data_IF_584306310611
#
_entry.id   IF_584306310611
#
_cell.length_a   1.000
_cell.length_b   1.000
_cell.length_c   1.000
_cell.angle_alpha   90.00
_cell.angle_beta   90.00
_cell.angle_gamma   90.00
#
_symmetry.space_group_name_H-M   'P 1'
#
loop_
_entity.id
_entity.type
_entity.pdbx_description
1 polymer ?
#
# COMPACT_ATOMS: atom_id res chain seq x y z
N UNK A 1 1.25 6.83 28.03
CA UNK A 1 2.56 6.95 27.38
C UNK A 1 2.04 7.38 25.50
N UNK A 2 2.60 8.88 24.66
CA UNK A 2 2.31 8.78 23.69
C UNK A 2 2.78 7.78 22.47
N UNK A 3 2.79 8.17 21.34
CA UNK A 3 3.75 7.35 20.20
C UNK A 3 3.56 8.40 19.24
N UNK A 4 4.94 8.61 19.00
CA UNK A 4 5.33 8.89 17.44
C UNK A 4 5.58 8.07 16.35
N UNK A 5 4.44 8.76 15.07
CA UNK A 5 4.50 8.04 14.05
C UNK A 5 5.07 9.02 12.71
N UNK A 6 6.12 8.05 12.03
CA UNK A 6 6.75 8.26 11.04
C UNK A 6 6.27 8.27 9.67
N UNK A 7 6.04 8.83 8.53
CA UNK A 7 5.08 8.98 7.28
C UNK A 7 5.95 9.67 6.29
N UNK A 8 6.55 9.31 5.15
CA UNK A 8 6.65 9.79 4.14
C UNK A 8 5.28 9.99 3.35
N UNK A 9 4.40 10.53 3.65
CA UNK A 9 3.18 10.65 2.70
C UNK A 9 3.68 12.29 3.03
N UNK A 10 2.94 13.07 1.71
CA UNK A 10 2.75 14.89 1.87
C UNK A 10 1.33 15.02 2.45
N UNK A 11 1.28 15.94 3.70
CA UNK A 11 0.06 16.44 3.89
C UNK A 11 0.25 18.07 3.70
N UNK A 12 -1.32 18.78 3.85
CA UNK A 12 -1.08 20.25 3.70
C UNK A 12 -1.89 20.48 4.97
N UNK A 13 -1.20 21.43 5.65
CA UNK A 13 -1.64 22.06 6.86
C UNK A 13 -2.11 23.51 6.43
N UNK A 14 -3.60 23.95 7.28
CA UNK A 14 -4.33 25.29 7.02
C UNK A 14 -3.87 26.10 7.91
N UNK A 15 -4.19 27.37 7.95
CA UNK A 15 -3.58 28.58 9.10
C UNK A 15 -4.07 28.36 10.50
N UNK A 16 -5.79 27.19 10.33
CA UNK A 16 -6.44 27.03 11.59
C UNK A 16 -5.66 26.39 12.60
N UNK A 17 -4.77 25.33 11.75
CA UNK A 17 -3.55 24.51 12.04
C UNK A 17 -4.46 22.76 11.57
N UNK A 18 -5.63 22.95 11.21
CA UNK A 18 -5.96 22.04 10.37
C UNK A 18 -5.23 21.04 9.45
N UNK A 19 -5.17 19.86 9.42
CA UNK A 19 -4.09 18.83 8.05
C UNK A 19 -5.00 18.28 7.72
N UNK A 20 -4.86 18.23 6.37
CA UNK A 20 -5.30 17.48 4.99
C UNK A 20 -4.73 16.63 4.60
N UNK A 21 -5.73 15.53 3.69
CA UNK A 21 -4.66 14.60 2.85
C UNK A 21 -5.55 14.15 1.43
N UNK A 22 -5.32 14.20 0.71
CA UNK A 22 -6.15 13.09 -0.44
C UNK A 22 -6.15 12.05 -0.85
N UNK A 23 -4.60 11.53 0.26
CA UNK A 23 -4.54 9.85 0.35
C UNK A 23 -5.47 9.08 1.05
N UNK A 24 -4.92 7.80 1.06
CA UNK A 24 -5.65 7.25 2.03
C UNK A 24 -5.59 7.25 3.80
N UNK A 25 -4.03 8.02 4.21
CA UNK A 25 -4.60 8.37 5.43
C UNK A 25 -4.78 9.52 6.15
N UNK A 26 -6.40 9.32 6.45
CA UNK A 26 -7.06 10.29 7.32
C UNK A 26 -7.30 9.66 8.30
N UNK A 27 -7.83 10.72 9.41
CA UNK A 27 -7.51 10.93 10.79
C UNK A 27 -8.11 9.05 11.41
N UNK A 28 -9.26 8.52 10.61
CA UNK A 28 -9.21 7.12 10.81
C UNK A 28 -8.37 5.96 11.21
N UNK A 29 -7.21 6.37 10.38
CA UNK A 29 -6.27 5.68 9.63
C UNK A 29 -5.07 5.66 11.04
N UNK A 30 -5.30 6.83 11.41
CA UNK A 30 -4.42 7.20 12.73
C UNK A 30 -5.01 6.88 14.22
N UNK A 31 -6.38 6.71 14.33
CA UNK A 31 -6.65 6.27 15.65
C UNK A 31 -6.23 5.08 15.81
N UNK A 32 -5.86 4.04 14.87
CA UNK A 32 -5.73 2.80 15.53
C UNK A 32 -4.92 2.23 16.50
N UNK A 33 -3.21 3.38 16.41
CA UNK A 33 -2.60 3.32 17.17
C UNK A 33 -2.93 4.07 18.99
N UNK A 34 -4.04 4.58 19.02
CA UNK A 34 -5.07 4.37 20.11
C UNK A 34 -5.80 3.28 20.97
N UNK A 35 -5.43 2.36 19.89
CA UNK A 35 -5.32 1.20 20.64
C UNK A 35 -4.35 0.50 21.95
N UNK A 36 -3.23 1.25 21.82
CA UNK A 36 -2.36 1.33 22.86
C UNK A 36 -1.55 2.42 23.37
N UNK A 37 -2.01 3.58 22.85
CA UNK A 37 -1.34 4.86 22.94
C UNK A 37 -2.18 6.30 23.68
N UNK A 38 -1.52 6.96 24.19
CA UNK A 38 -2.73 7.90 24.80
C UNK A 38 -2.79 9.36 24.00
N UNK A 39 -1.89 9.06 22.76
CA UNK A 39 -2.26 10.40 21.73
C UNK A 39 -0.89 9.77 20.66
N UNK A 40 -1.62 10.38 19.76
CA UNK A 40 -0.49 10.02 18.66
C UNK A 40 -0.11 11.54 18.25
N UNK A 41 1.21 11.18 17.54
CA UNK A 41 1.91 12.59 16.80
C UNK A 41 2.28 12.38 15.35
N UNK A 42 2.17 12.20 14.50
CA UNK A 42 2.44 12.20 13.27
C UNK A 42 3.85 13.35 12.91
N UNK A 43 5.15 12.46 12.77
CA UNK A 43 5.75 12.99 11.84
C UNK A 43 5.91 13.11 10.47
N UNK A 44 5.13 13.72 9.82
CA UNK A 44 5.19 13.95 8.15
C UNK A 44 6.01 15.34 7.47
N UNK A 45 5.88 14.56 6.00
CA UNK A 45 6.09 16.33 5.33
C UNK A 45 4.69 16.94 5.16
N UNK A 46 4.96 18.24 5.54
CA UNK A 46 3.71 19.43 5.48
C UNK A 46 3.99 20.54 4.85
N UNK A 47 3.06 20.95 3.86
CA UNK A 47 2.96 21.91 3.05
C UNK A 47 1.85 22.87 3.53
N UNK A 48 2.14 24.08 4.32
CA UNK A 48 1.31 25.26 4.58
C UNK A 48 0.45 25.39 3.03
N UNK A 49 -1.14 25.74 3.26
CA UNK A 49 -2.03 25.90 2.04
C UNK A 49 -3.07 27.20 3.11
N UNK A 50 -3.42 28.07 1.75
CA UNK A 50 -4.66 28.75 2.51
C UNK A 50 -5.57 28.02 2.62
N UNK A 51 -6.13 26.88 1.73
CA UNK A 51 -7.37 26.43 1.31
C UNK A 51 -7.00 25.10 1.31
N UNK A 52 -7.95 24.39 1.71
CA UNK A 52 -7.62 22.48 1.37
C UNK A 52 -8.52 22.38 0.23
N UNK A 53 -7.57 21.88 -1.08
CA UNK A 53 -8.44 21.43 -1.88
C UNK A 53 -9.97 20.64 -1.94
N UNK A 54 -10.66 21.07 -2.81
CA UNK A 54 -11.92 20.00 -2.49
C UNK A 54 -11.70 18.45 -2.82
N UNK A 55 -12.28 17.56 -1.74
CA UNK A 55 -12.36 16.45 -2.03
C UNK A 55 -11.33 15.91 -0.60
N UNK A 56 -10.01 16.61 -0.68
CA UNK A 56 -9.36 16.63 0.91
C UNK A 56 -10.16 15.98 2.01
N UNK A 57 -9.62 15.46 2.77
CA UNK A 57 -10.09 14.06 3.98
C UNK A 57 -9.19 15.23 5.27
N UNK A 58 -9.68 15.43 6.39
CA UNK A 58 -9.29 15.77 7.99
C UNK A 58 -8.04 14.73 8.43
N UNK A 59 -7.14 14.99 8.97
CA UNK A 59 -6.13 13.89 9.17
C UNK A 59 -6.21 13.79 10.91
N UNK A 60 -5.74 15.56 11.22
CA UNK A 60 -5.58 15.55 12.48
C UNK A 60 -6.84 15.79 13.50
N UNK A 61 -7.07 15.44 14.76
CA UNK A 61 -7.99 15.57 15.75
C UNK A 61 -7.96 15.43 16.77
N UNK A 62 -9.07 14.49 17.60
CA UNK A 62 -8.62 14.47 18.82
C UNK A 62 -7.59 13.33 19.46
N UNK A 63 -6.51 13.79 19.92
CA UNK A 63 -5.72 13.05 20.82
C UNK A 63 -4.55 12.35 19.28
N UNK A 64 -4.42 13.37 18.16
CA UNK A 64 -4.02 13.00 16.78
C UNK A 64 -3.49 14.46 16.26
N UNK A 65 -2.38 14.81 16.38
CA UNK A 65 -1.62 15.49 16.20
C UNK A 65 -0.47 15.83 14.77
N UNK A 66 0.12 16.73 14.29
CA UNK A 66 1.27 16.73 13.46
C UNK A 66 1.77 17.41 14.12
N UNK A 67 3.31 16.92 13.33
CA UNK A 67 5.00 17.65 13.73
C UNK A 67 5.05 17.48 12.58
N UNK A 68 4.98 18.61 11.65
CA UNK A 68 5.84 19.03 10.30
C UNK A 68 7.01 19.06 9.73
N UNK A 69 7.42 18.29 9.28
CA UNK A 69 9.11 18.46 8.34
C UNK A 69 8.36 19.11 7.06
N UNK A 70 9.24 20.07 6.82
CA UNK A 70 9.29 21.10 5.51
C UNK A 70 9.03 19.88 4.31
N UNK A 71 7.88 20.15 3.40
CA UNK A 71 7.52 19.33 2.45
C UNK A 71 8.85 19.10 1.11
N UNK A 72 9.01 18.60 0.78
CA UNK A 72 10.08 18.14 -0.62
C UNK A 72 9.31 17.35 -1.42
N UNK A 73 10.08 17.40 -2.76
CA UNK A 73 9.74 16.30 -3.81
C UNK A 73 11.09 16.47 -4.54
N UNK A 74 11.69 15.21 -4.48
CA UNK A 74 13.22 15.03 -5.18
C UNK A 74 14.22 15.72 -4.50
N UNK A 75 15.74 15.00 -4.76
CA UNK A 75 16.60 14.88 -4.32
C UNK A 75 17.22 16.77 -3.90
N UNK A 76 16.89 17.47 -5.12
CA UNK A 76 17.43 18.70 -5.23
C UNK A 76 16.45 19.30 -3.76
N UNK A 77 15.11 19.62 -3.66
CA UNK A 77 14.43 19.94 -2.37
C UNK A 77 15.05 19.24 -1.11
N UNK A 78 15.20 18.28 -0.90
CA UNK A 78 15.52 17.21 0.08
C UNK A 78 16.77 18.30 0.28
N UNK A 79 18.00 18.08 -0.08
CA UNK A 79 19.54 18.73 -0.17
C UNK A 79 18.95 20.55 0.64
N UNK A 80 18.35 21.26 -0.01
CA UNK A 80 18.23 21.98 0.06
C UNK A 80 17.48 22.43 1.49
N UNK A 81 16.54 21.88 1.83
CA UNK A 81 15.94 21.77 3.16
C UNK A 81 16.23 20.98 4.23
N UNK A 82 17.97 20.14 4.34
CA UNK A 82 18.31 19.19 5.28
C UNK A 82 18.32 19.50 6.35
N UNK A 83 19.29 20.66 6.79
CA UNK A 83 18.91 21.00 8.02
C UNK A 83 17.41 21.07 8.70
N UNK A 84 17.25 21.65 8.15
CA UNK A 84 15.34 22.21 8.59
C UNK A 84 14.48 20.82 9.28
N UNK A 85 14.90 19.34 8.50
CA UNK A 85 14.38 18.53 8.10
C UNK A 85 15.10 17.79 9.45
N UNK A 86 16.61 17.72 9.86
CA UNK A 86 17.44 17.15 10.61
C UNK A 86 16.59 17.70 11.74
N UNK A 87 16.76 18.85 12.22
CA UNK A 87 16.14 19.58 13.34
C UNK A 87 14.74 19.30 13.53
N UNK A 88 13.88 18.89 13.05
CA UNK A 88 12.40 19.09 12.99
C UNK A 88 12.42 17.19 13.46
N UNK A 89 13.44 16.26 12.65
CA UNK A 89 13.67 14.77 13.28
C UNK A 89 14.39 14.92 14.32
N UNK A 90 15.40 15.61 14.89
CA UNK A 90 16.03 15.54 16.29
C UNK A 90 14.96 15.83 17.27
N UNK A 91 14.14 16.85 17.39
CA UNK A 91 13.03 17.53 18.11
C UNK A 91 12.38 16.81 18.67
N UNK A 92 12.09 15.50 17.60
CA UNK A 92 10.63 14.67 17.71
C UNK A 92 11.35 13.71 18.07
N UNK A 93 12.32 13.01 18.18
CA UNK A 93 12.91 12.11 19.37
C UNK A 93 13.45 12.49 20.44
N UNK A 94 13.19 13.88 21.13
CA UNK A 94 13.64 14.47 22.40
C UNK A 94 12.68 14.35 23.52
N UNK A 95 11.54 14.04 22.80
CA UNK A 95 10.67 13.25 24.01
C UNK A 95 10.77 11.78 24.39
N UNK A 96 9.81 11.28 25.68
CA UNK A 96 9.96 9.81 26.13
C UNK A 96 8.86 9.42 25.52
N UNK A 97 8.60 9.67 24.28
CA UNK A 97 7.12 8.69 22.97
C UNK A 97 8.09 7.69 22.44
N UNK A 98 7.03 6.52 22.77
CA UNK A 98 7.00 5.38 22.06
C UNK A 98 7.51 6.16 20.13
N UNK A 99 8.16 5.24 19.81
CA UNK A 99 8.56 5.72 18.12
C UNK A 99 8.18 4.39 17.59
N UNK A 100 7.01 4.62 16.41
CA UNK A 100 6.93 3.71 15.45
C UNK A 100 7.23 4.31 13.72
N UNK A 101 8.44 3.72 12.93
CA UNK A 101 8.72 3.95 11.93
C UNK A 101 8.69 3.59 11.03
N UNK A 102 7.37 3.98 9.85
CA UNK A 102 6.73 3.25 8.55
C UNK A 102 7.82 3.70 7.59
N UNK A 103 8.42 2.15 6.84
CA UNK A 103 9.48 2.02 6.32
C UNK A 103 9.23 1.39 5.02
N UNK A 104 9.66 2.04 4.22
CA UNK A 104 10.92 2.71 3.71
C UNK A 104 10.75 3.89 3.81
N UNK A 105 11.65 4.98 4.13
CA UNK A 105 11.50 6.07 4.25
C UNK A 105 12.71 6.85 4.97
N UNK A 106 13.01 8.19 4.35
CA UNK A 106 14.06 8.67 4.52
C UNK A 106 13.77 9.87 5.97
N UNK A 107 12.30 9.50 6.77
CA UNK A 107 12.67 10.62 8.09
C UNK A 107 12.70 8.99 9.44
N UNK A 108 12.47 7.98 8.36
CA UNK A 108 12.78 6.60 9.55
C UNK A 108 14.46 6.25 9.69
N UNK A 109 15.26 6.41 8.21
CA UNK A 109 16.35 6.72 8.05
C UNK A 109 16.96 7.72 9.22
N UNK A 110 16.32 8.72 8.86
CA UNK A 110 17.27 9.97 10.11
C UNK A 110 16.88 9.48 11.21
N UNK A 111 15.61 9.45 12.08
CA UNK A 111 15.19 9.27 13.06
C UNK A 111 15.86 7.48 14.11
N UNK A 112 16.28 6.81 13.25
CA UNK A 112 16.95 5.64 13.24
C UNK A 112 18.15 6.13 13.81
N UNK A 113 18.91 6.90 13.42
CA UNK A 113 20.57 7.08 13.69
C UNK A 113 20.35 7.76 15.61
N UNK A 114 19.54 8.54 15.56
CA UNK A 114 18.91 9.17 16.97
C UNK A 114 19.08 8.55 17.89
N UNK A 115 17.76 6.90 17.41
CA UNK A 115 17.16 5.95 18.06
C UNK A 115 18.41 5.06 18.55
N UNK A 116 19.15 4.66 18.12
CA UNK A 116 20.62 3.67 18.21
C UNK A 116 21.67 4.51 18.90
N UNK A 117 21.85 5.91 18.59
CA UNK A 117 23.04 6.59 19.84
C UNK A 117 22.09 6.85 21.08
N UNK A 118 21.14 6.63 21.75
CA UNK A 118 20.37 6.34 22.54
C UNK A 118 19.82 5.39 23.18
N UNK A 119 20.07 4.29 22.80
CA UNK A 119 19.14 2.85 23.23
C UNK A 119 18.66 2.82 23.40
N UNK A 120 17.26 4.04 22.37
CA UNK A 120 16.19 3.94 23.06
C UNK A 120 15.72 2.85 22.00
N UNK A 121 14.49 1.79 22.29
CA UNK A 121 13.55 0.85 21.53
C UNK A 121 12.99 1.86 20.90
N UNK A 122 12.66 1.28 19.04
CA UNK A 122 11.77 1.61 17.97
C UNK A 122 11.01 0.27 17.75
N UNK A 123 9.86 0.46 17.03
CA UNK A 123 9.09 -0.11 16.33
C UNK A 123 9.06 -0.10 14.86
N UNK A 124 8.99 -1.04 13.94
CA UNK A 124 8.98 -0.65 12.34
C UNK A 124 7.53 -0.85 11.50
N UNK A 125 7.08 -0.40 10.55
CA UNK A 125 5.85 -0.96 10.18
C UNK A 125 6.58 -0.75 8.49
N UNK A 126 6.87 -2.12 7.52
CA UNK A 126 7.37 -2.26 6.77
C UNK A 126 6.36 -2.25 5.59
N UNK A 127 6.38 -1.52 4.97
CA UNK A 127 5.05 -0.97 4.22
C UNK A 127 5.40 -1.39 2.22
N UNK A 128 6.73 -1.41 2.09
CA UNK A 128 6.78 -2.09 0.59
C UNK A 128 8.44 -2.11 0.62
N UNK A 129 8.73 -3.00 -0.33
CA UNK A 129 10.12 -3.10 -1.03
C UNK A 129 10.98 -2.28 -1.38
N UNK A 130 11.78 -1.10 -0.86
CA UNK A 130 12.35 -0.28 -1.74
C UNK A 130 13.70 -0.68 -3.02
N UNK A 131 13.82 -2.36 -2.80
CA UNK A 131 14.52 -3.25 -3.55
C UNK A 131 13.57 -3.23 -4.79
N UNK A 132 12.74 -3.56 -5.22
CA UNK A 132 11.52 -3.31 -5.68
C UNK A 132 11.20 -1.93 -6.91
N UNK A 133 11.01 -1.13 -5.88
CA UNK A 133 10.85 0.04 -5.96
C UNK A 133 11.99 0.90 -7.03
N UNK A 134 13.08 0.49 -6.81
CA UNK A 134 14.15 0.69 -7.60
C UNK A 134 14.50 -0.35 -9.33
N UNK A 135 13.97 -1.63 -9.27
CA UNK A 135 13.87 -2.04 -10.35
C UNK A 135 13.83 -1.09 -11.36
N UNK A 136 14.34 -2.46 -12.60
CA UNK A 136 14.02 -1.48 -14.20
C UNK A 136 12.67 -1.36 -14.62
N UNK A 137 12.01 -0.50 -14.97
CA UNK A 137 10.77 -0.29 -15.79
C UNK A 137 9.67 0.16 -14.69
N UNK A 138 10.37 0.19 -13.25
CA UNK A 138 8.97 1.00 -11.63
C UNK A 138 9.65 2.48 -11.90
N UNK A 139 10.42 2.94 -11.43
CA UNK A 139 11.04 4.54 -11.49
C UNK A 139 11.95 4.81 -12.44
N UNK A 140 11.59 6.07 -12.91
CA UNK A 140 12.62 6.81 -14.00
C UNK A 140 13.18 7.17 -13.22
N UNK A 141 14.67 7.57 -12.42
CA UNK A 141 15.46 8.27 -11.28
C UNK A 141 17.22 7.84 -11.83
N UNK A 142 18.02 8.98 -12.11
CA UNK A 142 19.34 8.91 -13.04
C UNK A 142 19.92 7.94 -11.53
N UNK A 143 19.92 7.84 -10.06
CA UNK A 143 20.49 7.46 -9.21
C UNK A 143 19.58 5.92 -8.74
N UNK A 144 18.81 5.61 -9.75
CA UNK A 144 18.08 4.25 -9.50
C UNK A 144 19.19 3.01 -8.80
N UNK A 145 20.64 3.04 -9.25
CA UNK A 145 20.86 1.62 -9.19
C UNK A 145 21.74 1.77 -7.61
N UNK A 146 21.92 3.17 -7.58
CA UNK A 146 22.40 3.43 -5.70
C UNK A 146 21.48 3.04 -5.23
N UNK A 147 20.28 3.82 -4.88
CA UNK A 147 18.89 3.62 -4.46
C UNK A 147 18.59 2.25 -4.16
N UNK A 148 18.75 1.27 -5.41
CA UNK A 148 18.40 -0.02 -5.35
C UNK A 148 19.38 -0.51 -4.75
N UNK A 149 21.15 0.11 -4.48
CA UNK A 149 21.91 -1.02 -3.63
C UNK A 149 21.44 -0.64 -2.12
N UNK A 150 21.31 0.78 -2.17
CA UNK A 150 21.56 1.21 -0.49
C UNK A 150 20.45 1.50 0.35
N UNK A 151 19.12 1.46 -0.09
CA UNK A 151 18.18 1.12 0.43
C UNK A 151 17.76 0.29 1.13
N UNK A 152 17.78 -0.77 0.35
CA UNK A 152 17.80 -2.08 0.88
C UNK A 152 18.33 -2.39 2.39
N UNK A 153 19.77 -2.07 1.95
CA UNK A 153 20.64 -2.35 3.09
C UNK A 153 20.20 -1.47 4.62
N UNK A 154 20.26 -0.39 4.42
CA UNK A 154 19.30 0.58 5.23
C UNK A 154 17.78 -0.55 5.87
N UNK A 155 17.26 -0.49 5.02
CA UNK A 155 15.85 -1.28 5.81
C UNK A 155 16.21 -2.36 6.81
N UNK A 156 16.77 -3.56 6.24
CA UNK A 156 17.93 -4.79 6.60
C UNK A 156 18.51 -4.11 8.31
N UNK A 157 18.94 -3.17 8.06
CA UNK A 157 19.65 -2.45 9.79
C UNK A 157 18.59 -1.80 10.29
N UNK A 158 17.21 -1.39 9.88
CA UNK A 158 16.45 -1.13 10.85
C UNK A 158 15.72 -2.05 11.36
N UNK A 159 15.21 -3.01 10.34
CA UNK A 159 14.47 -4.15 11.28
C UNK A 159 15.53 -5.08 12.25
N UNK A 160 16.98 -5.18 11.62
CA UNK A 160 17.34 -5.73 12.29
C UNK A 160 17.72 -5.14 13.92
N UNK A 161 17.73 -3.75 14.12
CA UNK A 161 17.88 -3.06 15.34
C UNK A 161 16.42 -3.11 15.93
N UNK A 162 15.29 -3.33 15.52
CA UNK A 162 13.79 -2.86 15.92
C UNK A 162 13.51 -3.68 17.05
N UNK A 163 12.87 -3.34 17.83
CA UNK A 163 12.41 -4.24 18.77
C UNK A 163 11.24 -5.13 18.38
N UNK A 164 10.29 -4.26 17.84
CA UNK A 164 8.97 -4.84 17.16
C UNK A 164 9.06 -4.78 15.73
N UNK A 165 8.81 -5.41 14.73
CA UNK A 165 8.30 -5.14 13.21
C UNK A 165 7.18 -5.24 12.81
N UNK A 166 6.29 -5.18 12.40
CA UNK A 166 5.06 -5.34 11.46
C UNK A 166 5.05 -5.24 10.00
N UNK A 167 4.87 -6.03 9.50
CA UNK A 167 5.16 -6.28 7.70
C UNK A 167 3.89 -6.07 7.22
N UNK A 168 3.55 -5.41 5.96
CA UNK A 168 2.34 -5.34 5.34
C UNK A 168 2.05 -7.10 4.63
N UNK A 169 3.26 -7.90 4.16
CA UNK A 169 3.05 -9.18 4.14
C UNK A 169 3.32 -10.05 5.41
N UNK A 170 3.10 -11.59 5.05
CA UNK A 170 3.02 -12.37 5.70
C UNK A 170 4.72 -13.04 5.74
N UNK A 171 5.15 -13.17 4.57
CA UNK A 171 6.29 -14.00 4.04
C UNK A 171 7.43 -12.71 3.30
N UNK A 172 6.89 -12.18 2.51
CA UNK A 172 8.06 -11.87 0.83
C UNK A 172 8.57 -10.65 2.03
N UNK A 173 8.38 -9.94 2.41
CA UNK A 173 9.18 -8.67 2.92
C UNK A 173 10.05 -9.04 4.02
N UNK A 174 9.82 -9.99 5.10
CA UNK A 174 10.39 -10.80 6.13
C UNK A 174 11.60 -11.78 5.87
N UNK A 175 11.64 -12.43 4.66
CA UNK A 175 12.66 -13.28 4.03
C UNK A 175 13.72 -12.01 3.83
N UNK A 176 13.39 -10.93 3.07
CA UNK A 176 14.26 -9.76 2.34
C UNK A 176 15.03 -8.85 3.71
N UNK A 177 13.88 -9.04 4.67
CA UNK A 177 14.22 -7.74 5.92
C UNK A 177 13.91 -8.58 7.01
N UNK A 178 14.60 -9.36 7.83
CA UNK A 178 14.38 -10.13 8.46
C UNK A 178 14.26 -9.32 10.24
N UNK A 179 13.81 -8.98 10.83
CA UNK A 179 13.46 -8.53 12.36
C UNK A 179 14.98 -9.27 13.09
N UNK A 180 15.39 -8.39 14.02
CA UNK A 180 16.23 -8.62 14.64
C UNK A 180 16.09 -10.17 15.83
N UNK A 181 17.14 -10.77 16.32
CA UNK A 181 16.89 -11.72 17.25
C UNK A 181 16.17 -11.18 18.50
N UNK A 182 14.98 -11.96 18.90
CA UNK A 182 13.96 -11.54 19.97
C UNK A 182 13.20 -10.17 19.62
N UNK A 183 12.89 -9.89 18.65
CA UNK A 183 12.05 -8.83 18.24
C UNK A 183 10.95 -9.21 17.95
N UNK A 184 9.84 -9.41 18.64
CA UNK A 184 8.09 -9.17 17.78
C UNK A 184 8.09 -9.03 16.91
N UNK A 185 7.93 -10.12 16.09
CA UNK A 185 7.31 -9.77 14.82
C UNK A 185 5.90 -10.58 14.11
N UNK A 186 5.44 -9.82 13.44
CA UNK A 186 3.85 -10.03 13.39
C UNK A 186 3.31 -9.39 11.63
N UNK A 187 2.45 -9.61 10.76
CA UNK A 187 2.05 -9.23 9.88
C UNK A 187 0.56 -8.70 9.42
N UNK A 188 0.44 -6.87 9.11
CA UNK A 188 -0.74 -6.19 8.95
C UNK A 188 -0.38 -5.33 7.99
N UNK A 189 -1.54 -5.91 7.02
CA UNK A 189 -1.92 -5.03 5.82
C UNK A 189 -2.32 -3.11 6.30
N UNK A 190 -2.15 -2.83 5.64
CA UNK A 190 -2.71 -1.38 5.47
C UNK A 190 -4.29 -1.18 4.79
N UNK A 191 -5.07 -2.24 4.31
CA UNK A 191 -6.23 -2.67 3.85
C UNK A 191 -7.21 -2.16 4.99
N UNK A 192 -8.26 -1.67 4.71
CA UNK A 192 -9.38 -1.76 5.24
C UNK A 192 -10.67 -2.40 5.22
N UNK A 193 -11.07 -3.65 5.69
CA UNK A 193 -11.87 -4.29 5.60
C UNK A 193 -13.05 -4.55 6.44
N UNK A 194 -14.21 -3.84 6.94
CA UNK A 194 -15.01 -3.44 7.78
C UNK A 194 -16.16 -4.89 7.25
N UNK A 195 -17.01 -5.51 8.26
CA UNK A 195 -18.04 -6.14 7.83
C UNK A 195 -18.58 -6.11 6.32
N UNK A 196 -19.02 -5.13 6.58
CA UNK A 196 -19.54 -4.20 5.27
C UNK A 196 -18.91 -4.21 4.06
N UNK A 197 -17.31 -4.93 4.18
CA UNK A 197 -17.18 -5.01 2.48
C UNK A 197 -17.17 -6.08 2.08
N UNK A 198 -17.18 -7.05 2.98
CA UNK A 198 -17.65 -8.76 2.64
C UNK A 198 -19.13 -8.96 1.91
N UNK A 199 -18.83 -10.03 0.98
CA UNK A 199 -20.29 -10.36 0.36
C UNK A 199 -20.19 -11.54 1.20
N UNK A 200 -21.54 -12.29 1.72
CA UNK A 200 -21.83 -13.42 2.05
C UNK A 200 -21.72 -14.30 1.46
N UNK A 201 -21.75 -15.03 0.13
CA UNK A 201 -21.22 -15.77 -0.61
C UNK A 201 -21.14 -15.70 -1.70
N UNK A 202 -19.99 -17.05 -2.51
CA UNK A 202 -19.21 -17.20 -3.53
C UNK A 202 -20.07 -16.57 -4.33
N UNK A 203 -19.48 -16.10 -5.61
CA UNK A 203 -20.10 -15.58 -6.80
C UNK A 203 -20.37 -16.94 -7.44
N UNK A 204 -21.46 -17.32 -8.34
CA UNK A 204 -21.69 -17.91 -9.15
C UNK A 204 -21.59 -17.64 -10.53
N UNK A 205 -20.50 -17.95 -11.27
CA UNK A 205 -20.42 -17.58 -12.98
C UNK A 205 -21.42 -17.82 -13.62
N UNK A 206 -21.87 -16.98 -14.30
CA UNK A 206 -23.26 -17.03 -15.25
C UNK A 206 -22.74 -16.25 -16.39
N UNK A 207 -22.01 -16.89 -17.40
CA UNK A 207 -21.64 -16.44 -18.73
C UNK A 207 -23.10 -15.75 -19.22
N UNK A 208 -23.57 -14.56 -19.08
CA UNK A 208 -24.45 -13.90 -19.60
C UNK A 208 -23.90 -12.67 -19.77
N UNK A 209 -23.10 -12.39 -21.23
CA UNK A 209 -22.88 -11.31 -22.01
C UNK A 209 -20.75 -11.41 -22.24
N UNK A 210 -20.07 -9.91 -22.69
CA UNK A 210 -19.05 -9.98 -22.82
C UNK A 210 -18.35 -9.64 -21.26
N UNK A 211 -17.46 -10.66 -20.87
CA UNK A 211 -16.54 -10.87 -19.55
C UNK A 211 -15.89 -9.52 -19.12
N UNK A 212 -16.41 -9.30 -17.73
CA UNK A 212 -16.04 -8.12 -17.44
C UNK A 212 -14.52 -8.18 -16.19
N UNK A 213 -13.70 -7.32 -17.11
CA UNK A 213 -12.28 -7.34 -16.34
C UNK A 213 -12.29 -5.90 -15.17
N UNK A 214 -11.72 -6.38 -14.68
CA UNK A 214 -11.49 -5.11 -13.63
C UNK A 214 -9.71 -4.89 -13.03
N UNK A 215 -9.39 -3.58 -13.57
CA UNK A 215 -8.18 -3.40 -12.63
C UNK A 215 -8.16 -2.08 -11.78
N UNK A 216 -8.22 -2.19 -10.20
CA UNK A 216 -7.91 -1.30 -9.51
C UNK A 216 -6.85 -0.35 -8.80
N UNK A 217 -6.53 0.98 -9.04
CA UNK A 217 -4.67 1.06 -8.97
C UNK A 217 -4.65 2.61 -9.28
N UNK A 218 -3.50 3.19 -8.64
CA UNK A 218 -2.65 4.06 -9.30
C UNK A 218 -2.24 4.78 -10.18
N UNK A 219 -2.32 5.49 -11.25
CA UNK A 219 -1.52 5.69 -12.38
C UNK A 219 -0.43 6.54 -12.41
N UNK A 220 -0.07 7.06 -10.96
CA UNK A 220 0.60 7.88 -10.59
C UNK A 220 2.56 7.19 -10.90
N UNK A 221 1.86 5.85 -11.15
CA UNK A 221 3.25 5.18 -11.81
C UNK A 221 2.76 4.18 -12.80
N UNK A 222 3.79 3.38 -13.19
CA UNK A 222 3.41 2.37 -13.90
C UNK A 222 4.01 0.93 -13.79
N UNK A 223 4.40 1.00 -11.80
CA UNK A 223 4.42 0.18 -11.69
C UNK A 223 3.49 -1.18 -11.09
N UNK A 224 1.89 -0.62 -11.29
CA UNK A 224 1.10 -1.95 -11.46
C UNK A 224 0.51 -2.30 -12.75
N UNK A 225 1.60 -1.63 -13.63
CA UNK A 225 1.44 -2.77 -15.07
C UNK A 225 0.37 -2.06 -16.08
N UNK A 226 -0.68 -1.15 -15.84
CA UNK A 226 -1.97 -1.15 -16.55
C UNK A 226 -1.35 -1.30 -18.17
N UNK A 227 0.03 -1.07 -18.81
CA UNK A 227 0.20 -1.10 -20.02
C UNK A 227 0.25 -2.82 -20.15
N UNK A 228 0.96 -3.27 -19.38
CA UNK A 228 0.42 -4.59 -19.75
C UNK A 228 -0.86 -5.31 -20.01
N UNK A 229 -1.71 -4.77 -18.89
CA UNK A 229 -2.85 -5.25 -18.96
C UNK A 229 -3.55 -5.16 -20.10
N UNK A 230 -3.62 -3.70 -20.58
CA UNK A 230 -4.27 -3.41 -22.18
C UNK A 230 -3.51 -3.99 -23.35
N UNK A 231 -2.64 -4.73 -23.32
CA UNK A 231 -2.02 -5.34 -24.31
C UNK A 231 -2.26 -6.22 -24.28
N UNK A 232 -2.13 -7.35 -22.86
CA UNK A 232 -3.24 -8.70 -22.86
C UNK A 232 -4.66 -8.69 -23.54
N UNK A 233 -5.32 -7.09 -22.81
CA UNK A 233 -6.55 -7.54 -23.34
C UNK A 233 -6.98 -7.03 -25.30
N UNK A 234 -5.75 -6.20 -25.68
CA UNK A 234 -5.96 -6.69 -26.77
C UNK A 234 -5.89 -7.64 -27.75
N UNK A 235 -4.41 -8.49 -27.23
CA UNK A 235 -4.59 -9.88 -27.62
C UNK A 235 -5.88 -10.96 -27.04
N UNK A 236 -6.37 -10.74 -26.37
CA UNK A 236 -7.56 -11.68 -25.76
C UNK A 236 -8.56 -11.02 -27.37
N UNK A 237 -8.95 -9.28 -27.43
CA UNK A 237 -9.69 -8.89 -28.59
C UNK A 237 -9.70 -9.70 -29.72
N UNK A 238 -8.55 -9.74 -30.15
CA UNK A 238 -7.50 -10.18 -31.87
C UNK A 238 -8.46 -11.40 -32.13
N UNK A 239 -7.99 -12.20 -30.86
CA UNK A 239 -8.31 -13.94 -30.81
C UNK A 239 -9.86 -14.03 -30.47
N UNK A 240 -10.79 -12.89 -30.73
CA UNK A 240 -12.49 -13.46 -30.47
C UNK A 240 -12.82 -13.50 -29.62
N UNK A 241 -12.31 -12.91 -28.44
CA UNK A 241 -12.84 -13.25 -26.82
C UNK A 241 -13.35 -11.74 -26.58
N UNK A 242 -14.89 -12.00 -26.03
CA UNK A 242 -15.89 -11.18 -26.23
C UNK A 242 -15.67 -10.53 -24.72
N UNK A 243 -14.43 -9.63 -24.18
CA UNK A 243 -14.23 -9.17 -22.75
C UNK A 243 -14.32 -7.52 -22.95
N UNK A 244 -14.42 -6.69 -21.80
CA UNK A 244 -14.46 -5.47 -21.90
C UNK A 244 -13.72 -5.31 -20.31
N UNK A 245 -12.80 -4.16 -20.13
CA UNK A 245 -11.60 -3.84 -19.46
C UNK A 245 -12.18 -2.25 -18.49
N UNK A 246 -12.12 -2.43 -17.33
CA UNK A 246 -12.79 -0.92 -16.04
C UNK A 246 -11.51 -1.08 -15.55
N UNK A 247 -10.55 0.54 -16.29
CA UNK A 247 -9.75 0.61 -15.40
C UNK A 247 -10.22 2.05 -14.16
N UNK A 248 -10.14 1.32 -12.80
CA UNK A 248 -10.21 2.53 -11.23
C UNK A 248 -9.08 3.21 -10.79
N UNK A 249 -8.88 4.72 -11.29
CA UNK A 249 -7.65 5.00 -10.26
C UNK A 249 -7.34 6.28 -11.68
N UNK A 250 -6.64 7.35 -11.07
CA UNK A 250 -5.80 8.04 -12.35
C UNK A 250 -4.42 8.83 -11.74
N UNK A 251 -3.94 9.42 -12.23
CA UNK A 251 -2.35 10.13 -12.28
C UNK A 251 -1.92 10.27 -13.13
N UNK A 252 -0.25 10.55 -13.03
CA UNK A 252 0.46 11.30 -14.07
C UNK A 252 0.61 10.40 -15.60
N UNK A 253 0.32 9.30 -15.40
CA UNK A 253 0.15 8.59 -16.65
C UNK A 253 -1.16 8.08 -17.15
N UNK A 254 -2.09 8.56 -16.88
CA UNK A 254 -3.52 8.66 -17.33
C UNK A 254 -3.63 8.80 -18.67
N UNK A 255 -2.87 10.03 -19.59
CA UNK A 255 -3.20 9.69 -20.85
C UNK A 255 -2.51 8.87 -21.64
N UNK A 256 -1.17 8.82 -21.47
CA UNK A 256 -0.20 7.98 -21.62
C UNK A 256 -1.20 6.33 -21.46
N UNK A 257 -1.93 5.75 -20.70
CA UNK A 257 -2.52 4.54 -20.64
C UNK A 257 -4.22 4.71 -21.65
N UNK A 258 -4.61 5.88 -21.35
CA UNK A 258 -5.30 5.99 -22.69
C UNK A 258 -5.43 6.24 -24.07
N UNK A 259 -3.88 6.32 -24.17
CA UNK A 259 -3.58 6.57 -25.98
C UNK A 259 -3.39 4.71 -26.17
N UNK A 260 -2.72 4.28 -24.97
CA UNK A 260 -2.76 2.83 -25.43
C UNK A 260 -3.33 2.15 -25.40
N UNK A 261 -4.54 2.51 -24.82
CA UNK A 261 -6.03 1.47 -25.07
C UNK A 261 -6.78 2.32 -26.40
N UNK A 262 -6.58 3.84 -26.72
CA UNK A 262 -7.01 3.62 -28.22
C UNK A 262 -6.31 3.22 -29.43
N UNK A 263 -5.19 2.73 -29.36
CA UNK A 263 -4.51 1.75 -30.21
C UNK A 263 -4.68 0.50 -30.35
N UNK A 264 -5.66 0.24 -29.71
CA UNK A 264 -6.07 -1.16 -29.82
C UNK A 264 -7.20 -0.91 -30.88
N UNK A 265 -7.66 -0.18 -31.01
CA UNK A 265 -8.85 0.22 -32.68
C UNK A 265 -10.24 -0.80 -31.89
N UNK A 266 -10.48 -1.22 -30.31
CA UNK A 266 -11.41 -1.87 -30.06
C UNK A 266 -12.32 -0.92 -29.63
N UNK A 267 -13.44 0.06 -29.99
CA UNK A 267 -14.27 0.51 -29.53
C UNK A 267 -15.13 0.54 -28.30
N UNK A 268 -14.99 1.38 -27.38
CA UNK A 268 -15.73 1.08 -25.68
C UNK A 268 -15.22 0.17 -25.17
N UNK A 269 -14.05 -1.18 -25.54
CA UNK A 269 -13.73 -2.51 -24.73
C UNK A 269 -12.99 -1.72 -23.82
N UNK A 270 -12.03 -0.81 -23.62
CA UNK A 270 -11.59 -0.23 -22.31
C UNK A 270 -12.23 0.98 -21.58
N UNK A 271 -12.67 0.79 -20.75
CA UNK A 271 -13.30 2.40 -19.97
C UNK A 271 -12.44 2.77 -18.52
N UNK A 272 -12.40 3.98 -18.80
CA UNK A 272 -11.38 4.43 -17.54
C UNK A 272 -12.37 5.27 -16.57
N UNK A 273 -12.84 4.88 -14.99
CA UNK A 273 -13.78 5.48 -14.29
C UNK A 273 -12.73 6.61 -13.23
N UNK A 274 -11.73 6.91 -13.64
CA UNK A 274 -10.87 7.91 -12.83
C UNK A 274 -10.50 7.69 -11.52
N UNK A 275 -10.48 8.29 -10.39
CA UNK A 275 -10.04 8.34 -9.09
C UNK A 275 -11.82 8.23 -8.66
N UNK A 276 -12.02 7.29 -7.86
CA UNK A 276 -13.22 6.84 -6.91
C UNK A 276 -13.21 7.07 -5.88
N UNK A 277 -13.66 8.32 -5.33
CA UNK A 277 -13.54 9.00 -3.74
C UNK A 277 -14.01 7.58 -2.66
N UNK A 278 -14.79 7.26 -2.74
CA UNK A 278 -15.76 5.94 -1.68
C UNK A 278 -15.50 4.76 -1.50
N UNK A 279 -15.10 4.45 -0.51
CA UNK A 279 -14.63 2.97 -0.87
C UNK A 279 -16.53 2.33 -1.40
N UNK A 280 -16.76 2.66 -0.70
CA UNK A 280 -18.52 2.36 -1.79
C UNK A 280 -18.93 2.11 -3.27
N UNK A 281 -18.32 3.38 -3.72
CA UNK A 281 -17.72 3.29 -5.12
C UNK A 281 -16.99 2.40 -6.18
N UNK A 282 -16.24 2.05 -5.29
CA UNK A 282 -15.14 1.00 -5.33
C UNK A 282 -15.68 -0.08 -5.37
N UNK A 283 -16.22 -0.44 -4.49
CA UNK A 283 -16.94 -2.08 -4.33
C UNK A 283 -18.03 -2.11 -5.47
N UNK A 284 -18.66 -0.76 -5.94
CA UNK A 284 -19.56 -1.22 -6.87
C UNK A 284 -19.60 -1.15 -8.30
N UNK A 285 -17.90 -0.85 -8.33
CA UNK A 285 -17.83 -1.39 -9.55
C UNK A 285 -16.63 -3.01 -9.45
N UNK A 286 -16.44 -3.31 -8.62
CA UNK A 286 -15.99 -4.19 -8.15
C UNK A 286 -17.18 -5.80 -8.27
N UNK A 287 -17.97 -5.00 -7.82
CA UNK A 287 -19.09 -5.86 -8.11
C UNK A 287 -20.23 -6.07 -9.27
N UNK A 288 -19.89 -5.49 -10.43
CA UNK A 288 -20.15 -5.76 -11.69
C UNK A 288 -18.96 -6.53 -12.53
N UNK A 289 -18.10 -6.61 -11.82
CA UNK A 289 -16.63 -7.08 -12.49
C UNK A 289 -17.33 -8.43 -12.38
N UNK A 290 -16.40 -9.74 -13.52
CA UNK A 290 -16.00 -10.83 -13.08
C UNK A 290 -14.89 -11.70 -12.75
N UNK A 291 -13.96 -10.38 -13.08
CA UNK A 291 -12.22 -11.19 -12.77
C UNK A 291 -11.15 -9.34 -12.29
N UNK A 292 -10.94 -9.65 -11.51
CA UNK A 292 -9.64 -8.59 -11.10
C UNK A 292 -8.19 -9.22 -11.86
N UNK A 293 -7.59 -8.09 -12.21
CA UNK A 293 -6.65 -8.08 -13.09
C UNK A 293 -5.33 -7.40 -12.80
N UNK A 294 -4.27 -7.60 -11.85
CA UNK A 294 -3.20 -7.03 -11.72
C UNK A 294 -1.64 -7.39 -11.77
N UNK A 295 -1.36 -7.36 -12.97
CA UNK A 295 0.10 -7.76 -13.62
C UNK A 295 1.22 -7.11 -13.13
N UNK A 296 0.90 -6.04 -11.64
CA UNK A 296 1.72 -5.48 -11.22
C UNK A 296 4.02 -5.66 -11.69
N UNK A 297 4.68 -5.04 -11.78
CA UNK A 297 5.99 -4.68 -11.74
C UNK A 297 6.28 -5.06 -10.38
N UNK A 298 5.88 -4.35 -9.63
CA UNK A 298 5.93 -4.16 -8.41
C UNK A 298 5.07 -4.05 -7.15
N UNK A 299 4.86 -4.57 -6.07
CA UNK A 299 4.20 -4.82 -4.84
C UNK A 299 4.37 -4.96 -3.45
N UNK A 300 3.99 -3.93 -2.59
CA UNK A 300 4.34 -4.63 -0.85
C UNK A 300 2.85 -6.02 -0.75
N UNK A 301 2.00 -5.74 -0.54
CA UNK A 301 0.54 -6.19 -0.41
C UNK A 301 -0.22 -5.54 -1.15
N UNK A 302 -1.22 -5.93 -1.93
CA UNK A 302 -1.97 -5.15 -2.79
C UNK A 302 -3.36 -5.22 -2.01
N UNK A 303 -3.87 -4.04 -1.66
CA UNK A 303 -4.60 -3.68 -0.52
C UNK A 303 -6.30 -4.38 -2.23
N UNK A 304 -5.94 -3.50 -2.95
CA UNK A 304 -7.28 -3.62 -4.18
C UNK A 304 -7.56 -5.05 -4.28
N UNK A 305 -6.60 -6.14 -4.45
CA UNK A 305 -6.81 -7.28 -5.05
C UNK A 305 -7.31 -7.94 -3.29
N UNK A 306 -6.97 -7.46 -2.15
CA UNK A 306 -7.81 -7.99 -1.44
C UNK A 306 -9.07 -7.55 -0.93
N UNK A 307 -9.13 -6.08 -1.36
CA UNK A 307 -10.62 -5.47 -1.59
C UNK A 307 -11.55 -6.32 -2.60
N UNK A 308 -11.10 -6.85 -3.73
CA UNK A 308 -11.96 -7.45 -4.81
C UNK A 308 -12.26 -8.89 -3.92
N UNK A 309 -10.96 -9.72 -3.51
CA UNK A 309 -11.10 -11.25 -3.26
C UNK A 309 -12.61 -10.63 -2.30
N UNK A 310 -12.65 -9.82 -1.08
CA UNK A 310 -13.64 -9.19 0.22
C UNK A 310 -14.72 -9.31 -0.89
N UNK A 311 -14.87 -9.07 -2.17
CA UNK A 311 -16.27 -9.35 -2.94
C UNK A 311 -16.27 -9.99 -3.81
N UNK A 312 -15.17 -11.47 -3.15
CA UNK A 312 -16.00 -12.79 -4.04
C UNK A 312 -15.06 -12.97 -5.33
N UNK A 313 -14.66 -11.65 -5.52
CA UNK A 313 -13.76 -11.71 -7.27
C UNK A 313 -12.75 -13.03 -7.46
N UNK A 314 -12.79 -13.80 -8.34
CA UNK A 314 -11.62 -14.18 -9.33
C UNK A 314 -10.58 -13.11 -9.62
N UNK A 315 -8.70 -13.73 -9.09
CA UNK A 315 -8.08 -13.06 -9.01
C UNK A 315 -7.16 -13.29 -9.87
N UNK A 316 -6.64 -12.40 -10.67
CA UNK A 316 -5.09 -12.72 -11.44
C UNK A 316 -4.13 -11.74 -11.13
N UNK A 317 -2.99 -12.32 -11.15
CA UNK A 317 -1.79 -11.56 -10.75
C UNK A 317 -0.37 -12.19 -11.45
N UNK A 318 0.68 -11.23 -11.03
CA UNK A 318 1.95 -10.85 -11.13
C UNK A 318 2.60 -11.99 -9.72
N UNK A 319 3.85 -12.67 -10.18
CA UNK A 319 4.56 -13.11 -9.16
C UNK A 319 5.76 -12.00 -8.34
N UNK A 320 5.07 -11.08 -8.39
CA UNK A 320 5.70 -10.07 -7.59
C UNK A 320 5.58 -9.70 -5.88
N UNK A 321 6.44 -9.38 -5.46
CA UNK A 321 6.33 -9.03 -3.76
C UNK A 321 5.45 -10.38 -2.86
N UNK A 322 4.22 -9.57 -2.48
CA UNK A 322 2.86 -10.24 -1.59
C UNK A 322 1.62 -10.68 -2.37
N UNK A 323 1.44 -10.89 -3.55
CA UNK A 323 0.80 -11.13 -4.45
C UNK A 323 1.01 -13.11 -4.50
N UNK A 324 1.46 -13.34 -4.49
CA UNK A 324 2.07 -14.94 -4.06
C UNK A 324 1.50 -15.37 -2.74
N UNK A 325 1.41 -14.53 -2.08
CA UNK A 325 0.61 -14.95 -0.95
C UNK A 325 -0.99 -14.40 -0.58
N UNK A 326 -1.56 -14.17 -1.52
CA UNK A 326 -3.16 -13.84 -1.73
C UNK A 326 -3.43 -15.16 -2.39
N UNK A 327 -2.91 -15.45 -3.71
CA UNK A 327 -3.24 -16.36 -4.32
C UNK A 327 -2.48 -17.47 -4.81
N UNK A 328 -2.87 -18.17 -5.54
CA UNK A 328 -2.09 -19.85 -5.87
C UNK A 328 -1.46 -19.26 -6.83
N UNK A 329 -0.03 -20.09 -7.59
CA UNK A 329 0.56 -20.25 -8.58
C UNK A 329 0.26 -19.76 -10.05
N UNK A 330 -0.84 -21.35 -9.89
CA UNK A 330 -1.76 -21.19 -10.87
C UNK A 330 -2.29 -19.88 -11.29
N UNK A 331 -2.54 -18.97 -10.87
CA UNK A 331 -3.21 -17.32 -10.98
C UNK A 331 -2.52 -16.26 -11.24
N UNK A 332 -0.90 -16.94 -11.32
CA UNK A 332 -0.24 -16.17 -11.63
C UNK A 332 1.02 -15.80 -12.27
N UNK A 333 1.04 -15.04 -13.26
CA UNK A 333 1.58 -14.38 -14.45
C UNK A 333 3.13 -14.04 -14.06
N UNK A 334 4.15 -14.51 -15.08
CA UNK A 334 5.71 -13.60 -14.97
C UNK A 334 5.22 -12.26 -14.92
N UNK A 335 5.90 -10.96 -14.56
CA UNK A 335 5.65 -9.47 -14.71
C UNK A 335 6.17 -8.93 -15.82
N UNK A 336 5.19 -8.20 -16.58
CA UNK A 336 5.58 -7.57 -18.46
C UNK A 336 5.12 -8.58 -18.96
N UNK A 337 4.69 -9.57 -19.10
CA UNK A 337 4.19 -10.55 -20.16
C UNK A 337 2.86 -10.86 -20.37
N UNK A 338 2.55 -9.81 -21.16
CA UNK A 338 1.20 -9.46 -21.73
C UNK A 338 0.91 -10.95 -22.46
N UNK A 339 1.51 -11.76 -23.26
CA UNK A 339 1.36 -12.70 -24.11
C UNK A 339 0.52 -13.73 -23.06
N UNK A 340 1.40 -14.03 -22.28
CA UNK A 340 1.48 -15.30 -20.47
C UNK A 340 -0.13 -14.63 -19.94
N UNK A 341 -0.30 -13.04 -19.60
CA UNK A 341 -1.37 -12.86 -19.36
C UNK A 341 -2.84 -13.08 -19.96
N UNK A 342 -2.82 -12.28 -21.42
CA UNK A 342 -3.94 -12.69 -22.58
C UNK A 342 -4.18 -14.50 -22.15
N UNK A 343 -3.42 -15.37 -22.22
CA UNK A 343 -3.66 -16.74 -22.05
C UNK A 343 -4.28 -16.76 -21.09
N UNK A 344 -4.07 -16.47 -19.91
CA UNK A 344 -4.12 -16.62 -18.15
C UNK A 344 -6.18 -16.15 -17.89
N UNK A 345 -6.29 -15.10 -18.80
CA UNK A 345 -7.11 -14.48 -18.71
C UNK A 345 -8.64 -15.32 -19.32
N UNK A 346 -8.13 -15.61 -20.38
CA UNK A 346 -9.17 -16.35 -21.22
C UNK A 346 -9.37 -17.60 -20.69
N UNK A 347 -8.31 -18.78 -20.29
CA UNK A 347 -8.23 -19.77 -19.15
C UNK A 347 -9.85 -19.50 -18.20
N UNK A 348 -9.35 -18.62 -17.43
CA UNK A 348 -10.43 -17.99 -16.12
C UNK A 348 -11.45 -17.92 -16.79
N UNK A 349 -11.60 -16.93 -17.62
CA UNK A 349 -13.01 -16.30 -18.12
C UNK A 349 -14.10 -16.89 -18.67
N UNK A 350 -13.16 -18.17 -19.42
CA UNK A 350 -14.12 -19.28 -20.53
C UNK A 350 -14.30 -20.27 -19.13
N UNK A 351 -14.19 -20.71 -18.22
CA UNK A 351 -14.45 -21.60 -17.40
C UNK A 351 -15.05 -21.27 -16.23
N UNK A 352 -16.42 -21.40 -15.96
CA UNK A 352 -16.95 -21.07 -14.98
C UNK A 352 -17.04 -22.23 -13.64
N UNK A 353 -16.74 -22.97 -13.54
CA UNK A 353 -16.34 -24.02 -12.80
C UNK A 353 -14.58 -23.36 -11.87
N UNK A 354 -14.43 -23.02 -12.69
CA UNK A 354 -12.68 -22.63 -12.05
C UNK A 354 -13.02 -21.07 -11.58
N UNK A 355 -14.00 -20.29 -12.56
CA UNK A 355 -14.10 -19.25 -11.37
C UNK A 355 -15.21 -18.89 -10.03
N UNK A 356 -16.13 -20.08 -10.20
CA UNK A 356 -16.39 -20.28 -8.62
C UNK A 356 -15.20 -20.97 -7.96
N UNK A 357 -14.71 -22.00 -7.75
CA UNK A 357 -13.90 -22.00 -6.72
C UNK A 357 -12.57 -20.64 -6.37
N UNK A 358 -12.41 -20.34 -7.87
CA UNK A 358 -11.23 -19.00 -7.03
C UNK A 358 -12.29 -18.08 -6.44
N UNK A 359 -13.58 -17.46 -6.74
CA UNK A 359 -14.44 -16.94 -5.87
C UNK A 359 -14.06 -17.34 -4.62
N UNK A 360 -14.95 -18.66 -4.24
CA UNK A 360 -14.78 -18.75 -2.91
C UNK A 360 -13.45 -19.24 -2.33
N UNK A 361 -12.48 -19.63 -2.26
CA UNK A 361 -11.29 -19.49 -1.84
C UNK A 361 -11.03 -17.95 -1.85
N UNK A 362 -10.93 -16.66 -2.52
CA UNK A 362 -10.54 -15.73 -2.88
C UNK A 362 -11.67 -15.00 -1.36
N UNK A 363 -12.57 -15.18 -1.53
CA UNK A 363 -13.43 -14.69 0.04
C UNK A 363 -12.91 -15.33 1.15
N UNK A 364 -12.66 -16.75 1.15
CA UNK A 364 -12.57 -17.25 2.31
C UNK A 364 -10.80 -16.49 2.60
N UNK A 365 -9.85 -16.20 1.97
CA UNK A 365 -8.65 -15.55 2.23
C UNK A 365 -8.43 -14.45 2.71
N UNK A 366 -9.63 -13.24 1.77
CA UNK A 366 -9.99 -12.42 2.69
C UNK A 366 -10.51 -11.85 4.24
N UNK A 367 -10.77 -13.30 4.13
CA UNK A 367 -10.80 -12.86 5.75
C UNK A 367 -10.08 -12.61 6.74
N UNK A 368 -9.14 -13.44 6.66
CA UNK A 368 -7.76 -13.18 6.90
C UNK A 368 -7.15 -12.02 7.22
N UNK A 369 -8.04 -10.86 6.61
CA UNK A 369 -7.48 -9.51 6.83
C UNK A 369 -8.35 -8.44 7.06
N UNK A 370 -9.48 -8.88 7.67
CA UNK A 370 -10.89 -8.28 7.81
C UNK A 370 -10.05 -7.43 9.28
N UNK A 371 -10.92 -6.19 9.68
CA UNK A 371 -10.63 -5.04 10.41
C UNK A 371 -10.34 -5.49 11.64
N UNK A 372 -10.84 -7.11 11.83
CA UNK A 372 -10.83 -6.98 13.76
C UNK A 372 -10.19 -7.87 13.64
N UNK A 373 -9.29 -8.69 12.19
CA UNK A 373 -7.99 -9.84 12.13
C UNK A 373 -6.87 -8.46 12.62
N UNK A 374 -6.88 -7.69 11.35
CA UNK A 374 -5.47 -6.77 11.67
C UNK A 374 -5.78 -5.64 12.93
N UNK A 375 -6.42 -5.26 13.64
CA UNK A 375 -6.90 -5.08 15.12
C UNK A 375 -6.24 -5.59 15.68
N UNK A 376 -6.72 -6.81 16.32
CA UNK A 376 -6.20 -7.78 16.90
C UNK A 376 -4.31 -7.97 16.44
N UNK A 377 -3.81 -8.25 15.91
CA UNK A 377 -2.43 -8.23 15.49
C UNK A 377 -1.95 -6.54 15.27
N UNK A 378 -1.96 -5.83 15.12
CA UNK A 378 -1.50 -4.16 15.54
C UNK A 378 -1.73 -3.95 16.81
N UNK A 379 -2.98 -4.23 17.81
CA UNK A 379 -2.79 -3.90 19.39
C UNK A 379 -1.37 -4.85 19.93
N UNK A 380 -1.43 -6.44 19.57
CA UNK A 380 -0.11 -7.13 20.11
C UNK A 380 0.93 -6.30 19.95
N UNK A 381 0.70 -5.72 18.68
CA UNK A 381 2.59 -5.24 18.31
C UNK A 381 2.62 -4.04 19.07
N UNK A 382 1.99 -3.05 18.79
CA UNK A 382 1.81 -1.57 19.60
C UNK A 382 1.85 -1.69 21.48
N UNK A 383 1.15 -2.48 22.02
CA UNK A 383 1.52 -3.16 23.08
C UNK A 383 2.79 -3.76 23.76
N UNK A 384 3.57 -4.46 22.98
CA UNK A 384 4.78 -4.91 22.89
C UNK A 384 5.55 -3.53 22.72
N UNK A 385 5.37 -3.13 21.79
CA UNK A 385 6.55 -1.71 21.75
C UNK A 385 6.22 -0.88 22.81
N UNK A 386 4.99 -0.08 23.53
CA UNK A 386 4.61 0.23 24.49
C UNK A 386 5.44 -0.31 25.77
N UNK A 387 5.43 -1.59 26.55
CA UNK A 387 6.11 -2.09 27.70
C UNK A 387 7.60 -2.12 27.25
N UNK A 388 8.04 -1.99 26.05
CA UNK A 388 9.46 -2.44 25.51
C UNK A 388 10.25 -0.92 26.30
N UNK A 389 9.25 0.36 25.82
CA UNK A 389 9.39 1.72 25.72
C UNK A 389 8.97 1.91 27.31
N UNK A 390 8.63 1.44 28.36
CA UNK A 390 8.56 1.93 29.76
C UNK A 390 9.22 1.19 30.26
N UNK A 391 9.91 -0.15 30.42
CA UNK A 391 11.22 -0.58 30.75
C UNK A 391 12.12 -0.40 29.88
N UNK A 392 12.47 0.97 29.15
CA UNK A 392 13.41 1.51 29.10
C UNK A 392 13.65 2.30 29.88
N UNK A 393 12.71 3.21 29.56
CA UNK A 393 12.53 4.50 30.73
C UNK A 393 12.85 4.11 32.36
N UNK A 394 12.16 3.03 33.17
CA UNK A 394 12.56 2.60 34.44
C UNK A 394 14.13 2.42 34.03
N UNK A 395 14.78 2.05 33.24
CA UNK A 395 16.53 1.64 33.53
C UNK A 395 17.20 3.17 33.36
N UNK A 396 16.27 3.93 32.75
CA UNK A 396 17.02 5.47 32.68
C UNK A 396 16.95 6.37 34.06
N UNK A 397 15.67 5.87 35.00
CA UNK A 397 15.32 6.88 35.85
C UNK A 397 16.57 6.05 37.24
#
# INVERSE_FOLDING_TARGET
MNVVVTTEAHFDRTPDGRVWTSGSFSYPFWTRYLAAFDSVRVLARVRDIPVPPPGFRLVNGPKVTFAGVPDYRGLKQYMLRLASIVGATAKAVQNTDAMVLRVPGQLGTQIKWHLHKSGRPYAVEVVGDPYDVFAPGAVRHPLRLFFRWWSPRNLRQQCAATCAAAYVTRCALQRRYPPGPGAFATHCSDVELPPAAFVNAPRISTPNGPGRLIFVGSLAQLYKAPDVLIDAVGNCLREGLNIGLVLVGSGRYQLEVEARARALRFDGAVQFRGELTSPEAVRAELDQADLFVLPSRVEGLPRAMIEAMARALPCLGSTVGGIPELIPEEDLVPPGDAPALARKIREVITDPVRMARMSARNLSKAGEYSDAELASRRKAFYQHLRARTEAWLERKR
#
